data_IF_546550648077
#
_entry.id   IF_546550648077
#
_cell.length_a   1.000
_cell.length_b   1.000
_cell.length_c   1.000
_cell.angle_alpha   90.00
_cell.angle_beta   90.00
_cell.angle_gamma   90.00
#
_symmetry.space_group_name_H-M   'P 1'
#
loop_
_entity.id
_entity.type
_entity.pdbx_description
1 polymer ?
#
# COMPACT_ATOMS: atom_id res chain seq x y z
N UNK A 1 59.19 -14.06 14.63
CA UNK A 1 58.26 -13.72 15.02
C UNK A 1 56.95 -13.87 13.85
N UNK A 2 56.11 -14.04 15.45
CA UNK A 2 54.66 -14.73 15.36
C UNK A 2 53.83 -13.63 15.08
N UNK A 3 52.96 -13.71 13.90
CA UNK A 3 52.42 -12.53 13.86
C UNK A 3 51.40 -12.16 14.18
N UNK A 4 51.64 -11.33 15.10
CA UNK A 4 50.57 -10.67 16.18
C UNK A 4 49.27 -9.70 15.51
N UNK A 5 49.23 -9.54 14.30
CA UNK A 5 48.45 -8.68 13.25
C UNK A 5 47.32 -9.72 13.47
N UNK A 6 47.54 -10.76 12.90
CA UNK A 6 46.73 -11.57 12.65
C UNK A 6 45.38 -11.66 13.34
N UNK A 7 45.46 -12.00 14.67
CA UNK A 7 44.30 -12.15 15.99
C UNK A 7 43.88 -10.79 16.13
N UNK A 8 43.92 -9.97 15.60
CA UNK A 8 43.73 -8.23 15.74
C UNK A 8 42.89 -7.69 14.82
N UNK A 9 42.95 -8.49 13.45
CA UNK A 9 42.41 -8.21 12.79
C UNK A 9 41.35 -9.17 12.13
N UNK A 10 41.32 -10.54 12.70
CA UNK A 10 40.34 -11.06 13.25
C UNK A 10 39.16 -10.85 14.16
N UNK A 11 39.85 -9.90 15.01
CA UNK A 11 38.98 -9.58 16.21
C UNK A 11 38.36 -7.90 15.54
N UNK A 12 38.67 -7.09 15.11
CA UNK A 12 38.32 -5.74 14.19
C UNK A 12 37.19 -6.75 12.63
N UNK A 13 37.79 -7.71 12.02
CA UNK A 13 36.40 -8.34 11.26
C UNK A 13 34.95 -8.59 12.06
N UNK A 14 35.31 -9.69 13.18
CA UNK A 14 34.42 -10.48 13.62
C UNK A 14 33.61 -9.18 14.56
N UNK A 15 34.11 -7.99 15.17
CA UNK A 15 33.08 -6.54 15.35
C UNK A 15 32.56 -5.80 14.50
N UNK A 16 33.09 -5.72 12.79
CA UNK A 16 32.45 -5.34 11.94
C UNK A 16 31.17 -6.31 11.57
N UNK A 17 31.57 -7.16 11.13
CA UNK A 17 30.45 -8.72 11.06
C UNK A 17 29.35 -8.57 11.67
N UNK A 18 29.38 -8.26 13.01
CA UNK A 18 28.33 -7.72 14.15
C UNK A 18 27.98 -6.97 13.89
N UNK A 19 28.80 -5.36 13.43
CA UNK A 19 28.00 -4.20 13.43
C UNK A 19 27.52 -4.17 12.13
N UNK A 20 27.85 -4.73 11.05
CA UNK A 20 27.15 -5.19 9.57
C UNK A 20 27.10 -6.62 9.46
N UNK A 21 26.20 -7.07 9.92
CA UNK A 21 25.79 -8.79 9.40
C UNK A 21 25.57 -8.56 8.10
N UNK A 22 25.84 -9.68 6.95
CA UNK A 22 25.79 -9.78 5.61
C UNK A 22 24.28 -9.54 5.50
N UNK A 23 24.20 -8.82 4.22
CA UNK A 23 22.77 -8.51 3.75
C UNK A 23 21.97 -9.67 3.96
N UNK A 24 21.01 -10.09 4.28
CA UNK A 24 20.07 -11.55 4.35
C UNK A 24 19.59 -11.16 2.60
N UNK A 25 19.82 -12.50 1.86
CA UNK A 25 19.87 -12.63 0.34
C UNK A 25 18.36 -12.06 -0.71
N UNK A 26 18.78 -11.04 -1.23
CA UNK A 26 16.97 -10.86 -1.65
C UNK A 26 16.97 -11.73 -2.30
N UNK A 27 15.36 -11.98 -2.08
CA UNK A 27 14.64 -12.94 -2.69
C UNK A 27 14.31 -12.84 -4.15
N UNK A 28 14.17 -13.94 -4.71
CA UNK A 28 14.24 -14.16 -6.44
C UNK A 28 12.78 -13.53 -6.73
N UNK A 29 12.49 -12.38 -7.37
CA UNK A 29 11.86 -11.51 -7.95
C UNK A 29 10.38 -12.11 -8.60
N UNK A 30 10.96 -13.17 -9.04
CA UNK A 30 10.32 -14.25 -9.93
C UNK A 30 9.09 -15.25 -9.03
N UNK A 31 9.75 -15.51 -8.28
CA UNK A 31 9.33 -16.99 -6.90
C UNK A 31 8.05 -16.66 -5.75
N UNK A 32 7.77 -15.37 -5.63
CA UNK A 32 6.24 -15.17 -4.81
C UNK A 32 5.51 -14.20 -5.41
N UNK A 33 4.41 -14.05 -4.79
CA UNK A 33 3.15 -13.26 -5.34
C UNK A 33 3.45 -12.00 -4.81
N UNK A 34 4.15 -11.60 -3.76
CA UNK A 34 4.29 -10.21 -3.32
C UNK A 34 5.55 -10.16 -2.53
N UNK A 35 5.74 -9.52 -2.21
CA UNK A 35 7.49 -8.80 -2.09
C UNK A 35 7.38 -7.82 -0.82
N UNK A 36 7.86 -7.43 0.31
CA UNK A 36 8.54 -6.43 0.96
C UNK A 36 10.13 -5.75 0.41
N UNK A 37 9.99 -4.28 0.17
CA UNK A 37 11.97 -4.00 -0.45
C UNK A 37 11.79 -2.77 0.95
N UNK A 38 13.23 -3.88 1.52
CA UNK A 38 13.93 -3.18 3.17
C UNK A 38 15.01 -3.36 3.12
N UNK A 39 15.68 -2.24 3.01
CA UNK A 39 17.18 -2.87 3.55
C UNK A 39 18.13 -2.83 2.46
N UNK A 40 17.30 -2.83 0.98
CA UNK A 40 18.18 -2.79 -0.29
C UNK A 40 17.82 -4.18 -1.25
N UNK A 41 17.08 -4.71 -0.23
CA UNK A 41 16.63 -6.05 -0.78
C UNK A 41 15.16 -6.67 -0.54
N UNK A 42 15.11 -7.61 -1.56
CA UNK A 42 13.50 -8.04 -1.82
C UNK A 42 13.73 -9.00 -0.65
N UNK A 43 11.73 -8.86 0.49
CA UNK A 43 11.77 -10.12 0.88
C UNK A 43 10.70 -10.60 0.70
N UNK A 44 10.50 -11.86 0.86
CA UNK A 44 9.17 -12.98 0.10
C UNK A 44 8.11 -12.32 1.70
N UNK A 45 6.99 -11.77 0.79
CA UNK A 45 5.54 -11.11 1.67
C UNK A 45 4.67 -12.51 2.21
N UNK A 46 5.46 -12.73 3.60
CA UNK A 46 4.78 -14.27 3.93
C UNK A 46 3.80 -14.32 4.25
N UNK A 47 2.66 -15.08 3.70
CA UNK A 47 1.24 -15.00 4.25
C UNK A 47 0.59 -13.87 3.17
N UNK A 48 0.66 -13.61 1.85
CA UNK A 48 0.07 -12.63 1.24
C UNK A 48 -1.47 -13.27 1.26
N UNK A 49 -2.37 -12.95 1.88
CA UNK A 49 -3.40 -13.52 1.59
C UNK A 49 -4.83 -12.17 1.46
N UNK A 50 -4.67 -11.90 0.57
CA UNK A 50 -5.66 -10.54 0.84
C UNK A 50 -7.11 -10.84 0.90
N UNK A 51 -7.97 -9.78 1.36
CA UNK A 51 -9.42 -9.44 1.38
C UNK A 51 -10.06 -10.14 0.20
N UNK A 52 -11.10 -10.79 -0.36
CA UNK A 52 -11.26 -11.57 -1.47
C UNK A 52 -12.58 -9.57 -1.99
N UNK A 53 -12.33 -9.80 -2.96
CA UNK A 53 -12.38 -8.63 -3.90
C UNK A 53 -14.23 -8.46 -3.65
N UNK A 54 -14.66 -9.74 -3.43
CA UNK A 54 -16.63 -9.29 -3.17
C UNK A 54 -16.98 -9.08 -2.39
N UNK A 55 -15.32 -8.92 -0.83
CA UNK A 55 -15.73 -8.54 0.13
C UNK A 55 -15.67 -7.15 0.30
N UNK A 56 -15.52 -6.38 -0.72
CA UNK A 56 -14.94 -4.81 -0.50
C UNK A 56 -16.15 -4.02 -1.03
N UNK A 57 -17.00 -4.18 -0.77
CA UNK A 57 -18.58 -3.58 -0.79
C UNK A 57 -18.61 -1.77 -1.18
N UNK A 58 -19.08 -1.65 -1.95
CA UNK A 58 -19.23 0.14 -2.45
C UNK A 58 -18.06 0.81 -3.23
N UNK A 59 -17.25 -0.12 -3.54
CA UNK A 59 -15.87 -0.08 -4.32
C UNK A 59 -16.15 -0.24 -5.97
N UNK A 60 -17.59 -0.67 -6.56
CA UNK A 60 -17.52 -1.32 -7.85
C UNK A 60 -16.95 -0.20 -8.91
N UNK A 61 -16.99 0.77 -9.01
CA UNK A 61 -16.51 1.80 -9.89
C UNK A 61 -14.58 1.54 -9.61
N UNK A 62 -14.31 1.47 -8.21
CA UNK A 62 -12.56 2.08 -7.70
C UNK A 62 -12.08 0.78 -8.16
N UNK A 63 -12.83 -0.31 -7.79
CA UNK A 63 -12.29 -1.76 -7.94
C UNK A 63 -12.46 -2.28 -9.83
N UNK A 64 -13.67 -1.57 -10.67
CA UNK A 64 -12.73 -2.05 -11.85
C UNK A 64 -12.03 -0.99 -12.88
N UNK A 65 -12.00 0.20 -12.49
CA UNK A 65 -11.09 1.07 -12.83
C UNK A 65 -9.18 0.39 -12.68
N UNK A 66 -8.96 -0.03 -10.93
CA UNK A 66 -7.80 -0.33 -10.78
C UNK A 66 -7.39 -1.90 -11.39
N UNK A 67 -8.43 -2.63 -11.51
CA UNK A 67 -8.68 -3.95 -12.45
C UNK A 67 -7.83 -4.34 -13.29
N UNK A 68 -8.64 -2.99 -14.39
CA UNK A 68 -8.30 -2.89 -16.08
C UNK A 68 -7.01 -2.36 -16.12
N UNK A 69 -6.17 -1.65 -15.23
CA UNK A 69 -5.19 -0.64 -15.08
C UNK A 69 -4.17 -1.96 -14.95
N UNK A 70 -4.18 -2.47 -13.18
CA UNK A 70 -3.53 -3.88 -13.14
C UNK A 70 -3.37 -5.02 -14.04
N UNK A 71 -4.40 -5.26 -14.99
CA UNK A 71 -4.50 -6.10 -16.16
C UNK A 71 -3.50 -5.50 -17.21
N UNK A 72 -3.90 -4.38 -17.69
CA UNK A 72 -2.73 -3.94 -19.09
C UNK A 72 -1.47 -3.79 -18.36
N UNK A 73 -0.81 -3.51 -17.11
CA UNK A 73 0.03 -3.68 -16.58
C UNK A 73 0.49 -4.96 -16.83
N UNK A 74 0.12 -6.18 -16.12
CA UNK A 74 0.23 -7.90 -16.28
C UNK A 74 0.23 -7.89 -17.61
N UNK A 75 -0.32 -7.76 -19.01
CA UNK A 75 -0.13 -8.24 -20.08
C UNK A 75 0.99 -7.32 -21.17
N UNK A 76 1.92 -6.26 -20.09
CA UNK A 76 2.88 -5.03 -20.83
C UNK A 76 2.43 -4.62 -21.76
N UNK A 77 1.25 -3.97 -21.61
CA UNK A 77 0.57 -2.44 -21.92
C UNK A 77 0.89 -1.48 -21.36
N UNK A 78 0.86 -0.18 -21.94
CA UNK A 78 0.47 0.69 -21.15
C UNK A 78 -0.67 1.33 -19.79
N UNK A 79 -0.32 1.22 -18.51
CA UNK A 79 -0.46 1.43 -17.31
C UNK A 79 -0.39 2.53 -17.14
N UNK A 80 -1.67 3.46 -16.00
CA UNK A 80 -1.12 4.71 -14.91
C UNK A 80 -0.88 4.19 -13.79
N UNK A 81 0.33 5.27 -13.31
CA UNK A 81 0.29 4.85 -12.01
C UNK A 81 -0.76 5.41 -11.41
N UNK A 82 -1.07 4.84 -9.92
CA UNK A 82 -2.33 4.97 -9.29
C UNK A 82 -2.57 5.76 -7.92
N UNK A 83 -3.08 6.75 -7.59
CA UNK A 83 -3.54 7.45 -6.56
C UNK A 83 -4.91 7.10 -5.96
N UNK A 84 -4.70 6.33 -4.91
CA UNK A 84 -5.81 6.04 -4.12
C UNK A 84 -5.91 6.83 -2.73
N UNK A 85 -7.48 8.28 -2.72
CA UNK A 85 -6.77 9.25 -1.99
C UNK A 85 -8.00 8.69 -1.32
N UNK A 86 -8.42 9.38 0.31
CA UNK A 86 -9.96 9.30 0.76
C UNK A 86 -9.72 9.26 2.42
N UNK A 87 -10.92 8.54 2.80
CA UNK A 87 -11.08 8.64 4.69
C UNK A 87 -10.53 7.43 4.94
N UNK A 88 -9.67 7.06 6.24
CA UNK A 88 -9.37 6.13 6.64
C UNK A 88 -9.86 4.96 6.75
N UNK A 89 -9.38 3.87 6.72
CA UNK A 89 -10.98 2.35 6.91
C UNK A 89 -11.20 2.31 5.85
N UNK A 90 -11.42 2.89 4.58
CA UNK A 90 -12.57 2.58 3.78
C UNK A 90 -12.25 1.53 2.62
N UNK A 91 -10.63 1.09 2.63
CA UNK A 91 -10.28 -0.31 1.81
C UNK A 91 -9.43 0.17 0.60
N UNK A 92 -8.81 1.33 0.89
CA UNK A 92 -7.86 1.69 -0.14
C UNK A 92 -6.64 0.47 -0.32
N UNK A 93 -5.88 0.21 0.80
CA UNK A 93 -4.70 -0.74 0.56
C UNK A 93 -4.98 -1.89 0.78
N UNK A 94 -6.27 -2.23 0.84
CA UNK A 94 -7.44 -3.75 0.85
C UNK A 94 -7.43 -4.01 -0.76
N UNK A 95 -7.98 -3.03 -1.58
CA UNK A 95 -8.32 -2.88 -2.84
C UNK A 95 -7.17 -2.84 -3.55
N UNK A 96 -6.08 -2.32 -3.40
CA UNK A 96 -4.83 -2.85 -4.11
C UNK A 96 -4.08 -4.28 -3.57
N UNK A 97 -4.19 -5.17 -2.82
CA UNK A 97 -3.77 -6.48 -2.49
C UNK A 97 -4.55 -6.83 -3.15
N UNK A 98 -5.84 -6.87 -2.98
CA UNK A 98 -6.93 -7.89 -3.70
C UNK A 98 -7.12 -7.59 -4.94
N UNK A 99 -7.21 -6.39 -5.37
CA UNK A 99 -6.36 -6.16 -7.20
C UNK A 99 -5.72 -6.84 -7.75
N UNK A 100 -4.52 -6.99 -7.23
CA UNK A 100 -3.18 -7.63 -7.51
C UNK A 100 -3.22 -9.27 -7.38
N UNK A 101 -3.78 -9.42 -6.43
CA UNK A 101 -4.38 -11.22 -6.20
C UNK A 101 -5.39 -11.62 -7.29
N UNK A 102 -6.28 -10.75 -7.83
CA UNK A 102 -6.95 -11.45 -9.06
C UNK A 102 -6.28 -11.24 -10.21
N UNK A 103 -5.59 -10.04 -10.59
CA UNK A 103 -4.81 -10.48 -12.07
C UNK A 103 -3.86 -11.73 -11.74
N UNK A 104 -3.86 -11.47 -10.71
CA UNK A 104 -2.58 -13.27 -10.51
C UNK A 104 -3.24 -14.40 -10.93
N UNK A 105 -4.51 -14.73 -9.93
CA UNK A 105 -5.31 -15.90 -10.07
C UNK A 105 -5.35 -15.57 -11.72
N UNK A 106 -5.80 -14.75 -12.73
CA UNK A 106 -6.31 -14.81 -14.05
C UNK A 106 -5.19 -15.04 -14.85
N UNK A 107 -3.79 -14.30 -14.53
CA UNK A 107 -2.33 -14.33 -15.15
C UNK A 107 -1.40 -14.48 -13.78
N UNK A 108 -1.14 -15.96 -13.50
CA UNK A 108 -0.06 -16.25 -12.80
C UNK A 108 1.41 -15.82 -13.12
N UNK A 109 2.06 -15.33 -12.35
CA UNK A 109 3.40 -15.07 -12.32
C UNK A 109 3.81 -13.50 -13.37
N UNK A 110 2.39 -12.98 -14.21
CA UNK A 110 2.91 -11.81 -14.83
C UNK A 110 2.98 -10.30 -13.76
N UNK A 111 2.68 -10.64 -12.67
CA UNK A 111 2.23 -9.42 -11.78
C UNK A 111 2.52 -9.57 -10.43
N UNK A 112 3.81 -9.06 -9.68
CA UNK A 112 4.20 -9.08 -8.50
C UNK A 112 3.30 -7.40 -7.52
N UNK A 113 3.26 -8.30 -6.27
CA UNK A 113 3.17 -6.68 -5.51
C UNK A 113 4.60 -6.36 -4.70
N UNK A 114 5.02 -5.05 -4.97
CA UNK A 114 5.94 -4.83 -3.75
C UNK A 114 5.75 -3.61 -2.82
N UNK A 115 5.57 -4.08 -1.67
CA UNK A 115 5.66 -2.94 -0.55
C UNK A 115 6.64 -2.06 -0.42
N UNK A 116 6.64 -0.80 -0.51
CA UNK A 116 8.20 0.10 -0.31
C UNK A 116 7.78 0.69 1.07
N UNK A 117 8.52 1.09 2.03
CA UNK A 117 8.56 1.71 3.32
C UNK A 117 8.85 3.05 3.00
N UNK A 118 9.76 3.50 1.75
CA UNK A 118 10.70 4.68 2.00
C UNK A 118 11.26 4.95 0.36
N UNK A 119 10.24 6.40 -0.09
CA UNK A 119 10.75 6.65 -1.36
C UNK A 119 12.10 6.91 -1.91
N UNK A 120 12.94 6.42 -0.61
CA UNK A 120 14.65 7.22 -1.16
C UNK A 120 15.30 5.79 -1.92
N UNK A 121 14.48 4.56 -1.55
CA UNK A 121 15.11 3.12 -2.07
C UNK A 121 14.52 2.87 -3.24
N UNK A 122 13.68 3.34 -4.16
CA UNK A 122 13.11 2.84 -5.18
C UNK A 122 13.84 3.31 -6.45
N UNK A 123 15.06 4.02 -6.34
CA UNK A 123 16.55 3.61 -7.48
C UNK A 123 16.98 2.49 -7.56
N UNK A 124 16.73 1.88 -6.15
CA UNK A 124 17.88 0.66 -6.25
C UNK A 124 16.91 -0.09 -6.29
N UNK A 125 15.57 -0.40 -6.33
CA UNK A 125 14.66 -1.08 -6.47
C UNK A 125 14.39 -1.23 -7.92
N UNK A 126 13.94 0.32 -8.81
CA UNK A 126 14.22 0.27 -10.17
C UNK A 126 14.99 -0.28 -11.06
N UNK A 127 16.16 -0.13 -10.52
CA UNK A 127 17.69 -0.92 -11.16
C UNK A 127 17.09 -2.62 -10.98
N UNK A 128 16.78 -2.87 -9.66
CA UNK A 128 17.25 -4.45 -9.80
C UNK A 128 15.93 -5.15 -10.57
N UNK A 129 15.01 -4.19 -10.82
CA UNK A 129 13.43 -5.11 -11.46
C UNK A 129 13.21 -4.80 -12.65
N UNK A 130 14.87 -4.01 -13.32
CA UNK A 130 14.38 -3.19 -14.68
C UNK A 130 14.91 -4.83 -15.90
N UNK A 131 15.97 -5.77 -15.16
CA UNK A 131 16.26 -7.18 -16.17
C UNK A 131 15.04 -8.36 -15.54
N UNK A 132 13.78 -8.26 -15.06
CA UNK A 132 13.04 -8.88 -14.77
C UNK A 132 11.62 -8.81 -15.76
N UNK A 133 12.14 -10.00 -16.31
CA UNK A 133 10.53 -10.39 -17.02
C UNK A 133 9.36 -10.10 -16.30
N UNK A 134 8.64 -9.09 -15.21
CA UNK A 134 7.18 -9.39 -14.61
C UNK A 134 6.80 -8.25 -14.79
N UNK A 135 5.95 -8.10 -14.55
CA UNK A 135 5.29 -6.45 -13.59
C UNK A 135 5.22 -6.33 -12.58
N UNK A 136 5.49 -5.03 -12.13
CA UNK A 136 5.53 -4.95 -10.74
C UNK A 136 4.48 -3.47 -10.83
N UNK A 137 3.99 -4.04 -9.84
CA UNK A 137 2.78 -2.90 -9.06
C UNK A 137 3.90 -2.80 -7.39
N UNK A 138 4.14 -1.42 -7.23
CA UNK A 138 5.07 -0.91 -6.40
C UNK A 138 3.72 -0.23 -5.63
N UNK A 139 4.13 -0.51 -4.48
CA UNK A 139 2.62 -0.43 -3.11
C UNK A 139 3.36 0.75 -2.59
N UNK A 140 2.79 1.90 -2.14
CA UNK A 140 3.36 3.44 -1.09
C UNK A 140 2.61 3.26 -0.01
N UNK A 141 1.97 3.02 1.03
CA UNK A 141 1.12 2.91 1.82
C UNK A 141 0.79 3.85 2.66
N UNK A 142 -0.32 4.66 2.63
CA UNK A 142 -0.47 6.10 3.79
C UNK A 142 0.28 7.23 3.55
N UNK A 143 0.37 7.38 2.48
CA UNK A 143 1.43 8.67 2.07
C UNK A 143 1.38 10.02 2.82
N UNK A 144 1.97 10.71 3.43
CA UNK A 144 1.88 11.71 4.30
C UNK A 144 2.67 13.23 3.72
N UNK A 145 2.11 13.47 2.58
CA UNK A 145 2.66 14.54 1.80
C UNK A 145 2.68 16.23 2.59
N UNK A 146 2.62 15.62 4.24
CA UNK A 146 3.77 16.70 5.03
C UNK A 146 5.11 17.02 5.27
N UNK A 147 5.95 16.25 5.10
CA UNK A 147 7.46 15.97 4.42
C UNK A 147 7.66 16.91 2.65
N UNK A 148 7.78 17.67 2.74
CA UNK A 148 8.18 18.56 1.86
C UNK A 148 9.45 17.61 0.91
N UNK A 149 9.48 17.25 1.25
CA UNK A 149 11.18 16.31 0.23
C UNK A 149 10.45 14.99 0.34
N UNK A 150 9.11 14.51 0.57
CA UNK A 150 8.08 13.00 -0.04
C UNK A 150 7.57 13.54 -1.17
N UNK A 151 7.43 14.76 -1.18
CA UNK A 151 6.24 15.23 -1.96
C UNK A 151 6.98 15.66 -3.63
N UNK A 152 8.17 16.01 -3.63
CA UNK A 152 9.00 15.89 -4.65
C UNK A 152 9.76 15.26 -4.82
N UNK A 153 9.86 14.19 -4.24
CA UNK A 153 10.86 13.36 -4.33
C UNK A 153 9.99 12.23 -5.65
N UNK A 154 8.25 11.85 -5.19
CA UNK A 154 7.47 11.09 -5.80
C UNK A 154 6.93 12.14 -7.24
N UNK A 155 6.96 13.62 -7.07
CA UNK A 155 6.82 14.63 -8.16
C UNK A 155 7.71 14.16 -9.29
N UNK A 156 9.09 13.75 -9.05
CA UNK A 156 10.13 13.69 -9.65
C UNK A 156 10.36 12.35 -10.23
N UNK A 157 9.40 11.08 -9.72
CA UNK A 157 9.47 9.80 -10.13
C UNK A 157 8.07 9.77 -11.28
N UNK A 158 6.88 10.59 -11.14
CA UNK A 158 6.24 10.55 -11.69
C UNK A 158 6.35 11.19 -13.50
N UNK A 159 6.89 12.24 -13.10
CA UNK A 159 7.84 13.06 -14.39
C UNK A 159 8.85 12.77 -15.24
N UNK A 160 9.12 11.26 -14.91
CA UNK A 160 10.40 10.62 -15.20
C UNK A 160 11.84 11.54 -15.00
N UNK A 161 11.87 11.37 -13.89
CA UNK A 161 13.63 12.34 -13.43
C UNK A 161 14.33 10.91 -13.75
N UNK A 162 15.64 11.81 -13.57
CA UNK A 162 16.98 11.48 -13.81
C UNK A 162 17.20 9.93 -13.87
N UNK A 163 16.53 8.99 -13.28
CA UNK A 163 16.63 7.65 -12.84
C UNK A 163 15.47 7.17 -13.33
N UNK A 164 15.96 6.03 -15.46
CA UNK A 164 14.27 5.66 -16.04
C UNK A 164 13.70 4.63 -15.08
N UNK A 165 12.69 4.50 -14.43
CA UNK A 165 11.70 3.78 -14.00
C UNK A 165 11.33 3.00 -15.13
N UNK A 166 11.87 1.71 -14.85
CA UNK A 166 11.26 -0.10 -16.15
C UNK A 166 9.94 0.70 -15.72
N UNK A 167 9.63 0.08 -17.77
CA UNK A 167 8.09 0.44 -17.92
C UNK A 167 7.29 -0.63 -17.51
N UNK A 168 7.69 -1.47 -17.21
CA UNK A 168 6.85 -2.59 -16.39
C UNK A 168 6.37 -2.85 -15.14
N UNK A 169 7.00 -1.51 -14.58
CA UNK A 169 6.68 -1.12 -12.89
C UNK A 169 5.70 0.14 -13.60
N UNK A 170 4.45 -0.17 -12.18
CA UNK A 170 3.77 1.48 -11.73
C UNK A 170 3.82 1.10 -9.90
N UNK A 171 3.34 3.05 -9.67
CA UNK A 171 3.70 3.13 -8.42
C UNK A 171 2.34 3.19 -8.21
N UNK A 172 1.37 2.15 -6.95
CA UNK A 172 0.23 2.16 -6.00
C UNK A 172 0.68 2.92 -4.90
N UNK A 173 0.05 4.45 -5.21
CA UNK A 173 -0.07 5.47 -3.39
C UNK A 173 -1.39 5.43 -2.77
N UNK A 174 -1.59 5.43 -1.62
CA UNK A 174 -2.12 5.43 -0.87
C UNK A 174 -2.03 7.03 -0.21
N UNK A 175 -3.54 7.97 -0.26
CA UNK A 175 -2.99 8.91 0.74
C UNK A 175 -4.37 9.09 1.75
N UNK A 176 -3.80 9.93 2.55
CA UNK A 176 -5.29 10.59 3.64
C UNK A 176 -5.59 11.85 2.88
N UNK A 177 -7.24 11.91 2.61
CA UNK A 177 -7.89 12.93 2.77
C UNK A 177 -7.22 14.42 2.81
N UNK A 178 -6.68 14.23 4.27
CA UNK A 178 -6.70 15.49 5.01
C UNK A 178 -5.19 15.99 4.37
N UNK A 179 -4.26 15.06 3.90
CA UNK A 179 -2.88 15.35 3.19
C UNK A 179 -3.06 15.61 1.97
N UNK A 180 -4.17 16.17 1.23
CA UNK A 180 -4.41 16.34 -0.38
C UNK A 180 -5.55 17.80 -0.25
N UNK A 181 -6.20 17.77 1.14
CA UNK A 181 -7.42 18.44 1.37
C UNK A 181 -7.29 19.17 2.37
N UNK A 182 -6.70 19.81 3.38
CA UNK A 182 -6.45 20.07 4.42
C UNK A 182 -8.43 20.92 4.88
N UNK A 183 -8.96 20.77 6.49
CA UNK A 183 -10.48 21.01 5.84
C UNK A 183 -9.98 22.80 7.34
N UNK A 184 -9.12 23.08 7.40
CA UNK A 184 -9.23 23.70 8.48
C UNK A 184 -8.15 25.05 8.26
N UNK A 185 -8.71 25.95 7.23
CA UNK A 185 -7.24 27.57 6.81
C UNK A 185 -7.15 28.27 8.37
N UNK A 186 -7.77 27.93 9.76
CA UNK A 186 -7.35 29.44 10.91
C UNK A 186 -6.30 28.19 11.94
N UNK A 187 -5.17 29.54 11.55
CA UNK A 187 -4.28 29.33 12.86
C UNK A 187 -3.25 28.12 12.60
N UNK A 188 -2.35 28.34 11.41
CA UNK A 188 -0.90 27.93 11.90
C UNK A 188 -0.11 29.26 11.74
N UNK A 189 0.80 29.93 12.39
CA UNK A 189 1.70 31.13 12.55
C UNK A 189 2.93 30.63 11.79
N UNK A 190 2.63 30.32 10.26
CA UNK A 190 3.82 29.85 9.59
C UNK A 190 3.98 30.62 8.80
N UNK A 191 5.36 30.38 7.91
CA UNK A 191 5.79 31.96 6.53
C UNK A 191 5.30 30.95 5.60
N UNK A 192 4.37 29.87 5.57
CA UNK A 192 4.31 29.78 4.32
C UNK A 192 2.26 29.55 4.07
N UNK A 193 2.10 30.20 2.80
CA UNK A 193 1.04 30.49 2.51
C UNK A 193 0.21 29.24 2.99
N UNK A 194 -1.00 28.76 3.19
CA UNK A 194 -2.16 27.36 3.37
C UNK A 194 -2.44 27.35 2.02
N UNK A 195 -2.97 27.96 1.21
CA UNK A 195 -2.94 27.83 -0.09
C UNK A 195 -2.29 27.45 -1.25
N UNK A 196 -1.09 27.86 -1.11
CA UNK A 196 0.21 27.27 -1.90
C UNK A 196 0.69 25.45 -1.50
N UNK A 197 0.19 25.16 -0.21
CA UNK A 197 0.37 23.47 0.47
C UNK A 197 -0.70 23.07 -0.38
N UNK A 198 -1.81 23.58 -0.49
CA UNK A 198 -3.09 22.87 -0.96
C UNK A 198 -2.27 22.77 -2.54
N UNK A 199 -2.65 23.68 -3.50
CA UNK A 199 -2.48 24.14 -5.10
C UNK A 199 -1.16 22.52 -5.30
N UNK A 200 -0.05 22.97 -4.65
CA UNK A 200 0.73 21.81 -4.62
C UNK A 200 1.11 20.73 -4.33
N UNK A 201 0.30 20.21 -3.79
CA UNK A 201 -0.45 18.84 -3.01
C UNK A 201 -1.66 17.95 -4.39
N UNK A 202 -2.52 18.91 -4.51
CA UNK A 202 -3.14 19.12 -5.94
C UNK A 202 -2.41 18.65 -7.14
N UNK A 203 -1.28 19.47 -7.24
CA UNK A 203 -0.79 19.51 -8.66
C UNK A 203 0.45 17.57 -8.67
N UNK A 204 0.51 17.98 -7.24
CA UNK A 204 1.30 16.36 -7.53
C UNK A 204 0.07 14.97 -7.54
N UNK A 205 -1.38 15.36 -7.24
CA UNK A 205 -2.27 14.46 -7.22
C UNK A 205 -2.64 14.30 -9.15
N UNK A 206 -2.47 15.39 -9.97
CA UNK A 206 -2.77 15.12 -11.03
C UNK A 206 -1.77 14.85 -12.17
N UNK A 207 -0.68 14.44 -11.44
CA UNK A 207 0.57 13.71 -12.40
C UNK A 207 0.16 12.50 -12.30
N UNK A 208 -0.93 11.86 -11.67
CA UNK A 208 -1.39 10.43 -11.46
C UNK A 208 -2.27 10.20 -12.58
N UNK A 209 -2.27 9.49 -13.32
CA UNK A 209 -2.47 8.80 -14.68
C UNK A 209 -3.86 8.31 -14.24
N UNK A 210 -4.29 7.88 -12.77
CA UNK A 210 -5.41 7.37 -12.34
C UNK A 210 -5.83 7.76 -10.65
N UNK A 211 -6.56 8.55 -10.41
CA UNK A 211 -6.73 8.66 -9.21
C UNK A 211 -8.16 8.00 -8.92
N UNK A 212 -8.33 7.58 -7.81
CA UNK A 212 -9.01 6.73 -7.23
C UNK A 212 -9.87 7.36 -5.81
N UNK A 213 -10.81 8.03 -6.31
CA UNK A 213 -11.30 8.89 -4.67
C UNK A 213 -12.20 7.64 -3.42
N UNK A 214 -12.22 7.62 -2.37
CA UNK A 214 -12.34 6.82 -1.20
C UNK A 214 -13.15 8.01 -0.23
N UNK A 215 -14.61 7.52 -0.39
CA UNK A 215 -15.23 8.46 0.75
C UNK A 215 -15.75 7.52 2.06
N UNK A 216 -16.46 8.40 2.59
CA UNK A 216 -17.09 7.91 4.12
C UNK A 216 -17.99 7.09 4.08
N UNK A 217 -18.66 5.90 4.16
CA UNK A 217 -19.23 4.92 4.01
C UNK A 217 -20.64 5.44 5.05
N UNK A 218 -21.79 5.86 4.82
CA UNK A 218 -22.83 5.72 5.74
C UNK A 218 -23.36 4.45 5.97
N UNK A 219 -24.41 4.26 7.38
CA UNK A 219 -24.97 3.22 7.70
C UNK A 219 -25.10 2.06 6.89
N UNK A 220 -25.83 2.52 5.50
CA UNK A 220 -26.48 1.28 4.82
C UNK A 220 -24.94 0.82 3.82
N UNK A 221 -23.95 1.26 3.61
CA UNK A 221 -22.60 0.72 3.24
C UNK A 221 -22.09 0.26 4.48
N UNK A 222 -21.81 1.01 5.71
CA UNK A 222 -21.31 0.00 6.79
C UNK A 222 -22.06 -1.56 6.69
N UNK A 223 -22.92 -0.98 6.79
CA UNK A 223 -23.97 -2.88 7.00
C UNK A 223 -23.93 -3.76 6.15
N UNK A 224 -24.12 -2.88 4.37
CA UNK A 224 -23.27 -3.86 3.59
C UNK A 224 -22.02 -5.08 3.98
N UNK A 225 -21.09 -3.94 4.74
CA UNK A 225 -19.86 -4.68 4.72
C UNK A 225 -20.09 -5.88 5.60
N UNK A 226 -20.68 -5.64 7.15
CA UNK A 226 -20.81 -6.09 8.01
C UNK A 226 -21.53 -7.21 7.73
N UNK A 227 -22.37 -7.45 6.86
CA UNK A 227 -23.59 -8.61 5.85
C UNK A 227 -22.74 -9.31 5.01
N UNK A 228 -21.62 -8.77 4.23
CA UNK A 228 -20.51 -9.62 3.14
C UNK A 228 -20.26 -10.38 4.36
N UNK A 229 -19.11 -9.74 5.02
CA UNK A 229 -18.68 -10.61 6.00
C UNK A 229 -18.94 -11.78 7.47
N UNK A 230 -20.46 -11.41 7.38
CA UNK A 230 -21.32 -12.24 8.69
C UNK A 230 -22.01 -13.16 7.34
N UNK A 231 -21.76 -12.85 6.31
CA UNK A 231 -22.38 -13.86 5.38
C UNK A 231 -21.40 -14.89 4.84
N UNK A 232 -20.39 -15.11 5.06
CA UNK A 232 -18.71 -15.43 4.21
C UNK A 232 -18.31 -16.01 5.90
N UNK A 233 -18.85 -15.87 6.86
CA UNK A 233 -18.26 -16.43 8.31
C UNK A 233 -19.34 -17.36 8.97
N UNK A 234 -20.51 -17.33 8.22
CA UNK A 234 -21.89 -17.92 8.60
C UNK A 234 -22.13 -17.23 9.96
N UNK A 235 -21.90 -16.09 10.42
CA UNK A 235 -21.80 -15.58 11.26
C UNK A 235 -23.66 -15.08 11.32
N UNK A 236 -24.58 -15.57 12.74
CA UNK A 236 -25.49 -14.38 13.01
C UNK A 236 -25.11 -12.81 13.29
N UNK A 237 -25.64 -11.78 12.84
CA UNK A 237 -25.45 -10.76 13.16
C UNK A 237 -26.71 -9.71 13.21
N UNK A 238 -26.40 -8.79 14.30
CA UNK A 238 -27.49 -7.50 14.72
C UNK A 238 -27.14 -6.77 13.94
N UNK A 239 -27.83 -5.86 13.28
CA UNK A 239 -27.57 -4.70 12.42
C UNK A 239 -27.29 -3.60 13.38
N UNK A 240 -28.54 -3.64 14.38
CA UNK A 240 -28.32 -2.53 15.19
C UNK A 240 -27.66 -2.98 16.61
N UNK A 241 -27.20 -3.73 16.89
CA UNK A 241 -25.96 -4.45 17.35
C UNK A 241 -24.23 -3.64 16.56
N UNK A 242 -24.62 -3.80 15.28
CA UNK A 242 -23.34 -3.51 14.45
C UNK A 242 -23.32 -1.42 14.43
N UNK A 243 -24.44 -1.52 14.34
CA UNK A 243 -24.18 0.06 14.40
C UNK A 243 -23.70 0.91 15.76
N UNK A 244 -24.24 0.33 17.10
CA UNK A 244 -24.17 0.31 17.44
C UNK A 244 -22.68 0.58 18.36
N UNK A 245 -21.82 -0.74 18.09
CA UNK A 245 -20.76 -0.92 17.55
C UNK A 245 -19.76 0.26 17.25
N UNK A 246 -19.90 0.65 15.72
CA UNK A 246 -19.03 1.59 14.88
C UNK A 246 -19.68 3.04 15.57
N UNK A 247 -20.73 3.39 16.46
CA UNK A 247 -21.10 4.81 17.20
C UNK A 247 -20.17 4.94 18.54
N UNK A 248 -19.83 3.68 19.02
CA UNK A 248 -18.73 3.58 20.67
C UNK A 248 -17.40 3.56 19.35
N UNK A 249 -16.93 3.44 18.40
CA UNK A 249 -15.89 3.68 17.82
C UNK A 249 -15.70 4.53 17.19
N UNK A 250 -16.54 5.91 16.59
CA UNK A 250 -16.01 7.03 16.24
C UNK A 250 -16.49 7.08 14.76
N UNK A 251 -16.47 5.62 14.59
CA UNK A 251 -16.50 5.62 12.80
C UNK A 251 -16.83 4.44 12.03
N UNK A 252 -17.47 4.82 10.69
CA UNK A 252 -18.31 3.93 10.30
C UNK A 252 -17.20 3.66 8.72
N UNK A 253 -16.32 2.55 8.93
CA UNK A 253 -15.33 2.24 8.10
C UNK A 253 -15.30 0.36 7.95
N UNK A 254 -14.90 0.28 6.86
CA UNK A 254 -14.43 -1.52 6.59
C UNK A 254 -13.63 -1.87 7.42
N UNK A 255 -12.46 -1.05 7.99
CA UNK A 255 -12.21 -1.36 9.59
C UNK A 255 -13.04 -1.96 11.04
N UNK A 256 -13.19 -0.88 10.82
CA UNK A 256 -14.62 -1.58 12.21
C UNK A 256 -15.48 -2.25 11.79
N UNK A 257 -16.19 -2.43 10.65
CA UNK A 257 -16.75 -3.42 9.98
C UNK A 257 -15.88 -4.96 10.69
N UNK A 258 -14.75 -4.75 9.95
CA UNK A 258 -13.97 -6.25 10.49
C UNK A 258 -13.64 -6.35 11.84
N UNK A 259 -13.87 -5.66 12.87
CA UNK A 259 -13.07 -5.39 13.96
C UNK A 259 -14.76 -5.81 14.79
N UNK A 260 -15.81 -5.68 14.37
CA UNK A 260 -16.82 -6.06 14.83
C UNK A 260 -17.33 -7.73 15.05
N UNK A 261 -16.72 -8.26 13.53
CA UNK A 261 -17.22 -9.45 12.62
C UNK A 261 -15.91 -10.54 13.72
N UNK A 262 -14.88 -9.74 14.21
CA UNK A 262 -13.56 -10.76 14.92
C UNK A 262 -14.58 -10.58 16.24
N UNK A 263 -15.01 -9.58 16.67
CA UNK A 263 -15.63 -9.70 18.15
C UNK A 263 -17.00 -10.66 18.25
N UNK A 264 -17.81 -10.83 17.25
CA UNK A 264 -18.70 -11.40 17.18
C UNK A 264 -18.53 -12.89 17.08
N UNK A 265 -17.53 -13.18 15.87
CA UNK A 265 -17.12 -14.78 16.39
C UNK A 265 -16.04 -15.00 17.52
N UNK A 266 -15.39 -13.88 17.72
CA UNK A 266 -14.95 -14.21 19.34
C UNK A 266 -15.96 -14.42 20.69
N UNK A 267 -16.74 -13.80 20.46
CA UNK A 267 -18.08 -13.79 21.69
C UNK A 267 -18.73 -15.84 20.96
N UNK A 268 -18.82 -15.98 19.79
CA UNK A 268 -19.72 -16.93 19.02
C UNK A 268 -18.26 -18.04 19.64
N UNK A 269 -17.11 -18.16 19.52
CA UNK A 269 -16.15 -19.28 20.18
C UNK A 269 -15.48 -19.89 18.77
N UNK A 270 -15.85 -18.66 17.27
CA UNK A 270 -15.45 -19.24 16.18
C UNK A 270 -14.12 -18.10 15.67
N UNK A 271 -13.41 -19.28 14.81
CA UNK A 271 -12.06 -19.10 14.21
C UNK A 271 -12.84 -18.08 12.51
N UNK A 272 -11.50 -17.06 12.71
CA UNK A 272 -12.32 -16.76 11.10
C UNK A 272 -11.07 -16.72 10.11
#
# INVERSE_FOLDING_TARGET
MTDLATPVLERIAAALERLAPPLAPSADPLAHPAYIWRSGALHAARGFAPVPLDLLQGLHQQRAALLANLTRLADGHAAQDVLLWGARGTGKSALVKAGVAAVQADRPGRLALVSVDTLDSLPELFAMLESVDRAFAVFIDDLGFEEAGEARKLRSLLDGGAEARPAHVRLLVTANRRHLLPRDLSEQDSAINPRDVVDDQLALADRFGLSLGFHTLDQDGYLAIVRAYATRHDLPFDGHEAVNWATRRGSRSGRVAWQYIVDLAGRLGRNL
#
